data_IF_375340060478
#
_entry.id   IF_375340060478
#
_cell.length_a   1.000
_cell.length_b   1.000
_cell.length_c   1.000
_cell.angle_alpha   90.00
_cell.angle_beta   90.00
_cell.angle_gamma   90.00
#
_symmetry.space_group_name_H-M   'P 1'
#
loop_
_entity.id
_entity.type
_entity.pdbx_description
1 polymer ?
#
# COMPACT_ATOMS: atom_id res chain seq x y z
N UNK A 1 35.29 34.85 -27.80
CA UNK A 1 36.28 33.47 -28.46
C UNK A 1 35.96 32.50 -27.37
N UNK A 2 35.08 31.65 -27.58
CA UNK A 2 34.73 30.14 -27.12
C UNK A 2 36.22 29.58 -26.78
N UNK A 3 36.02 29.56 -25.10
CA UNK A 3 37.52 28.36 -24.70
C UNK A 3 36.56 27.35 -23.66
N UNK A 4 35.89 26.31 -23.89
CA UNK A 4 36.15 25.27 -23.23
C UNK A 4 35.86 24.76 -22.02
N UNK A 5 34.47 24.27 -21.76
CA UNK A 5 34.46 23.73 -20.61
C UNK A 5 35.17 22.35 -20.25
N UNK A 6 35.89 22.14 -19.35
CA UNK A 6 36.47 20.99 -18.94
C UNK A 6 36.30 20.33 -17.75
N UNK A 7 35.09 19.30 -18.22
CA UNK A 7 34.85 19.04 -16.34
C UNK A 7 35.65 18.04 -16.17
N UNK A 8 36.11 18.16 -14.69
CA UNK A 8 37.38 17.59 -13.55
C UNK A 8 36.28 16.71 -13.65
N UNK A 9 36.39 15.28 -13.49
CA UNK A 9 35.90 13.96 -12.33
C UNK A 9 37.03 13.77 -11.14
N UNK A 10 36.22 13.67 -10.61
CA UNK A 10 37.17 13.58 -8.92
C UNK A 10 37.62 11.70 -9.11
N UNK A 11 38.76 11.81 -8.95
CA UNK A 11 39.10 10.17 -9.00
C UNK A 11 38.60 9.47 -7.97
N UNK A 12 37.67 8.26 -8.42
CA UNK A 12 37.55 7.11 -7.13
C UNK A 12 38.90 6.28 -6.42
N UNK A 13 39.16 6.67 -5.17
CA UNK A 13 40.12 5.09 -4.46
C UNK A 13 40.35 5.48 -3.20
N UNK A 14 39.93 5.16 -2.19
CA UNK A 14 40.44 4.94 -1.30
C UNK A 14 40.10 5.88 -0.01
N UNK A 15 39.24 5.62 0.22
CA UNK A 15 39.00 5.71 1.87
C UNK A 15 38.00 4.62 2.37
N UNK A 16 38.36 3.31 2.36
CA UNK A 16 37.90 2.05 3.27
C UNK A 16 38.86 1.56 4.02
N UNK A 17 38.57 2.34 5.47
CA UNK A 17 38.97 1.62 6.91
C UNK A 17 37.26 2.14 7.79
N UNK A 18 36.35 1.17 7.74
CA UNK A 18 36.26 0.31 8.03
C UNK A 18 35.60 1.14 9.44
N UNK A 19 34.20 1.09 9.97
CA UNK A 19 33.05 0.58 10.68
C UNK A 19 31.92 0.19 10.29
N UNK A 20 31.77 -1.08 9.73
CA UNK A 20 30.62 -1.20 9.22
C UNK A 20 30.10 -2.59 10.25
N UNK A 21 29.03 -1.76 10.91
CA UNK A 21 28.77 -3.49 11.39
C UNK A 21 27.47 -4.30 10.91
N UNK A 22 27.79 -5.38 9.90
CA UNK A 22 27.56 -6.08 9.45
C UNK A 22 26.37 -6.62 10.02
N UNK A 23 24.98 -6.91 9.54
CA UNK A 23 23.98 -7.61 9.74
C UNK A 23 23.79 -8.32 8.64
N UNK A 24 23.94 -9.46 8.32
CA UNK A 24 24.17 -10.19 7.41
C UNK A 24 22.93 -10.83 7.00
N UNK A 25 22.37 -10.56 6.30
CA UNK A 25 21.09 -11.15 5.41
C UNK A 25 21.56 -11.98 3.93
N UNK A 26 22.05 -13.26 4.38
CA UNK A 26 22.16 -14.37 3.30
C UNK A 26 20.59 -14.37 1.93
N UNK A 27 21.10 -13.94 0.97
CA UNK A 27 19.71 -14.05 0.03
C UNK A 27 19.97 -15.87 -0.40
N UNK A 28 18.86 -16.62 -0.68
CA UNK A 28 18.73 -17.51 -1.21
C UNK A 28 17.05 -16.94 -1.94
N UNK A 29 16.59 -17.69 -2.90
CA UNK A 29 17.26 -18.09 -4.01
C UNK A 29 15.39 -17.92 -5.13
N UNK A 30 16.23 -17.60 -6.50
CA UNK A 30 14.47 -17.43 -7.60
C UNK A 30 13.61 -18.70 -7.71
N UNK A 31 12.34 -18.54 -8.31
CA UNK A 31 11.20 -18.83 -7.87
C UNK A 31 11.20 -20.21 -8.84
N UNK A 32 11.03 -21.51 -8.24
CA UNK A 32 10.28 -22.91 -8.71
C UNK A 32 9.13 -23.42 -8.11
N UNK A 33 7.80 -23.47 -8.57
CA UNK A 33 6.71 -25.15 -8.31
C UNK A 33 6.30 -24.52 -6.52
N UNK A 34 5.29 -24.97 -6.55
CA UNK A 34 4.13 -25.27 -5.90
C UNK A 34 3.94 -26.45 -4.79
N UNK A 35 4.19 -26.20 -3.50
CA UNK A 35 3.64 -27.26 -2.12
C UNK A 35 3.18 -26.41 -1.18
N UNK A 36 2.49 -26.90 -0.33
CA UNK A 36 1.38 -26.08 0.61
C UNK A 36 2.24 -25.83 2.15
N UNK A 37 2.43 -24.01 2.32
CA UNK A 37 2.74 -23.76 3.68
C UNK A 37 2.37 -24.36 4.54
N UNK A 38 2.96 -25.43 5.09
CA UNK A 38 2.85 -25.97 6.29
C UNK A 38 3.87 -25.46 7.11
N UNK A 39 3.73 -24.07 7.77
CA UNK A 39 4.35 -23.21 8.67
C UNK A 39 4.88 -23.70 9.53
N UNK A 40 6.23 -24.12 10.14
CA UNK A 40 6.82 -24.41 11.26
C UNK A 40 6.66 -23.67 12.52
N UNK A 41 6.21 -24.31 13.52
CA UNK A 41 6.03 -23.39 14.99
C UNK A 41 7.17 -23.30 15.19
N UNK A 42 8.55 -22.58 14.58
CA UNK A 42 9.80 -22.12 15.43
C UNK A 42 9.42 -20.66 16.66
N UNK A 43 8.82 -21.12 17.95
CA UNK A 43 9.15 -19.97 18.86
C UNK A 43 10.30 -19.41 19.07
N UNK A 44 10.22 -18.45 17.98
CA UNK A 44 10.99 -17.41 18.01
C UNK A 44 10.74 -16.23 19.31
N UNK A 45 11.81 -16.58 20.52
CA UNK A 45 11.74 -15.47 21.19
C UNK A 45 12.41 -14.47 20.97
N UNK A 46 11.39 -13.29 20.46
CA UNK A 46 11.45 -12.24 20.11
C UNK A 46 12.17 -11.61 21.71
N UNK A 47 13.03 -11.34 22.00
CA UNK A 47 13.85 -10.60 22.95
C UNK A 47 13.47 -8.96 22.84
N UNK A 48 11.93 -8.57 22.75
CA UNK A 48 11.62 -7.41 23.10
C UNK A 48 12.04 -6.98 24.52
N UNK A 49 13.06 -5.60 24.12
CA UNK A 49 13.22 -4.30 25.18
C UNK A 49 11.89 -4.02 25.87
N UNK A 50 11.36 -5.06 26.36
CA UNK A 50 10.17 -4.82 27.23
C UNK A 50 10.75 -3.61 28.32
N UNK A 51 10.87 -2.44 27.92
CA UNK A 51 10.32 -1.33 29.00
C UNK A 51 9.35 -1.73 29.70
N UNK A 52 8.78 -2.36 30.68
CA UNK A 52 8.08 -2.78 31.46
C UNK A 52 7.61 -0.78 32.07
N UNK A 53 6.79 -0.13 31.47
CA UNK A 53 6.23 0.34 31.79
C UNK A 53 4.98 -0.42 32.61
N UNK A 54 4.97 -0.54 34.25
CA UNK A 54 3.68 -0.95 34.63
C UNK A 54 2.58 -0.32 34.01
N UNK A 55 1.66 -1.18 33.54
CA UNK A 55 0.44 -1.38 32.94
C UNK A 55 -0.29 -0.11 34.24
N UNK A 56 -0.87 0.76 33.90
CA UNK A 56 -1.62 1.60 34.85
C UNK A 56 -2.80 0.48 35.32
N UNK A 57 -3.06 0.37 36.31
CA UNK A 57 -3.66 -0.51 37.42
C UNK A 57 -5.40 -0.10 37.16
N UNK A 58 -5.44 1.23 36.88
CA UNK A 58 -7.27 1.27 36.77
C UNK A 58 -7.50 1.37 34.87
N UNK A 59 -7.12 0.91 34.14
CA UNK A 59 -7.49 0.82 33.17
C UNK A 59 -8.90 1.29 32.31
N UNK A 60 -9.72 1.04 33.57
CA UNK A 60 -11.30 1.57 33.44
C UNK A 60 -11.73 2.69 33.56
N UNK A 61 -10.57 3.56 34.40
CA UNK A 61 -10.93 4.97 34.29
C UNK A 61 -10.46 5.62 33.44
N UNK A 62 -9.59 5.13 32.36
CA UNK A 62 -9.19 5.72 31.67
C UNK A 62 -9.39 5.67 30.15
N UNK A 63 -10.30 4.82 29.94
CA UNK A 63 -11.06 5.06 28.67
C UNK A 63 -12.60 5.95 28.71
N UNK A 64 -12.74 6.43 29.69
CA UNK A 64 -13.69 6.94 29.86
C UNK A 64 -13.74 8.11 30.61
N UNK A 65 -12.65 8.60 31.28
CA UNK A 65 -12.56 9.31 32.28
C UNK A 65 -11.98 10.75 31.70
N UNK A 66 -10.78 10.40 30.87
CA UNK A 66 -9.60 11.27 30.06
C UNK A 66 -10.23 12.53 29.01
N UNK A 67 -11.29 12.07 28.59
CA UNK A 67 -12.42 13.19 27.56
C UNK A 67 -13.78 13.51 28.38
N UNK A 68 -13.80 13.61 29.85
CA UNK A 68 -14.77 13.91 30.01
C UNK A 68 -15.59 15.45 30.21
N UNK A 69 -16.35 15.58 29.04
CA UNK A 69 -17.41 17.37 28.84
C UNK A 69 -16.80 17.94 30.49
N UNK A 70 -17.71 17.16 31.09
CA UNK A 70 -17.42 17.89 33.02
C UNK A 70 -16.19 17.97 33.45
N UNK A 71 -14.89 17.44 32.97
CA UNK A 71 -13.35 17.51 33.65
C UNK A 71 -12.93 18.50 32.89
N UNK A 72 -12.96 18.78 31.44
CA UNK A 72 -12.51 19.69 30.82
C UNK A 72 -13.21 21.31 31.34
N UNK A 73 -14.19 21.34 31.03
CA UNK A 73 -15.35 22.50 32.13
C UNK A 73 -14.53 22.54 33.51
N UNK A 74 -13.91 21.66 34.27
CA UNK A 74 -13.21 22.16 35.62
C UNK A 74 -12.03 22.51 35.56
N UNK A 75 -11.12 22.38 34.42
CA UNK A 75 -9.76 22.74 34.37
C UNK A 75 -9.84 24.42 33.51
N UNK A 76 -9.58 25.22 34.34
CA UNK A 76 -9.79 26.66 34.39
C UNK A 76 -8.80 27.16 33.50
N UNK A 77 -7.22 26.81 34.43
CA UNK A 77 -6.00 27.00 34.51
C UNK A 77 -5.17 26.19 34.95
N UNK A 78 -3.62 25.80 34.07
CA UNK A 78 -2.55 24.64 33.88
C UNK A 78 -1.50 25.50 35.29
N UNK A 79 -0.89 24.77 35.75
CA UNK A 79 -0.33 24.67 36.92
C UNK A 79 1.03 25.98 36.50
N UNK A 80 0.97 27.12 37.04
CA UNK A 80 1.80 28.67 36.92
C UNK A 80 2.78 28.60 37.57
N UNK A 81 3.76 28.53 37.33
CA UNK A 81 4.94 28.68 38.53
C UNK A 81 5.53 29.83 39.19
N UNK A 82 5.68 30.04 40.16
CA UNK A 82 5.72 31.50 40.72
C UNK A 82 6.64 31.93 40.49
N UNK A 83 7.52 31.47 40.54
CA UNK A 83 9.10 32.05 39.84
C UNK A 83 9.16 32.30 38.77
N UNK A 84 8.48 31.53 37.95
CA UNK A 84 9.06 31.36 36.06
C UNK A 84 7.95 32.90 35.30
N UNK A 85 8.76 33.45 34.74
CA UNK A 85 8.22 34.96 34.50
C UNK A 85 8.91 34.89 32.54
N UNK A 86 8.42 35.70 31.64
CA UNK A 86 8.15 35.57 30.24
C UNK A 86 9.86 36.66 30.30
N UNK A 87 9.93 37.78 31.40
CA UNK A 87 10.71 38.50 31.84
C UNK A 87 11.87 38.59 32.38
N UNK A 88 11.48 37.16 33.68
CA UNK A 88 13.09 36.54 34.24
C UNK A 88 12.50 35.23 34.32
N UNK A 89 13.05 34.28 33.23
CA UNK A 89 12.52 33.25 33.20
C UNK A 89 14.10 32.59 34.46
N UNK A 90 13.18 31.19 35.37
CA UNK A 90 14.31 30.76 36.01
C UNK A 90 15.45 29.89 35.69
N UNK A 91 15.16 29.33 34.79
CA UNK A 91 16.30 28.27 33.68
C UNK A 91 17.17 29.92 32.79
N UNK A 92 18.71 29.98 33.02
CA UNK A 92 19.45 30.86 32.11
C UNK A 92 19.51 29.89 30.72
N UNK A 93 18.92 30.35 29.73
CA UNK A 93 19.09 29.72 28.01
C UNK A 93 19.70 30.73 27.08
N UNK A 94 20.67 30.17 26.22
CA UNK A 94 21.21 31.02 25.37
C UNK A 94 19.88 31.64 24.35
N UNK A 95 18.87 31.07 24.18
CA UNK A 95 18.29 31.59 23.15
C UNK A 95 17.21 33.31 23.83
N UNK A 96 17.25 33.14 25.39
CA UNK A 96 17.03 34.11 26.06
C UNK A 96 17.82 35.41 26.23
N UNK A 97 19.06 34.62 26.31
CA UNK A 97 20.46 36.17 26.02
C UNK A 97 20.29 36.51 24.44
N UNK A 98 20.28 35.89 23.44
CA UNK A 98 20.00 36.24 22.41
C UNK A 98 18.42 37.41 22.18
N UNK A 99 17.61 37.01 23.10
CA UNK A 99 16.32 37.50 22.35
C UNK A 99 16.64 39.02 23.01
N UNK A 100 17.25 39.13 24.81
CA UNK A 100 17.80 40.36 25.14
C UNK A 100 18.57 41.06 24.24
N UNK A 101 19.66 40.05 23.71
CA UNK A 101 20.78 41.01 22.98
C UNK A 101 20.24 41.81 21.72
N UNK A 102 18.95 40.88 21.09
CA UNK A 102 18.41 41.29 19.58
C UNK A 102 17.42 42.73 20.45
N UNK A 103 17.17 42.19 21.86
CA UNK A 103 16.22 43.86 22.03
C UNK A 103 16.90 44.87 21.86
N UNK A 104 18.31 44.83 22.35
CA UNK A 104 19.08 45.95 22.56
C UNK A 104 20.02 46.72 21.43
N UNK A 105 20.39 45.49 20.47
CA UNK A 105 20.71 46.18 19.29
C UNK A 105 19.53 46.36 18.31
N UNK A 106 17.85 46.34 18.38
CA UNK A 106 16.63 46.86 17.89
C UNK A 106 17.03 45.53 16.74
N UNK A 107 15.85 45.48 15.59
CA UNK A 107 15.28 45.22 14.29
C UNK A 107 16.63 45.48 13.46
N UNK A 108 16.93 44.75 12.48
CA UNK A 108 17.88 44.72 11.50
C UNK A 108 17.15 45.97 10.66
N UNK A 109 18.53 46.91 10.51
CA UNK A 109 18.45 48.25 9.71
C UNK A 109 18.55 47.96 8.07
N UNK A 110 17.09 47.86 7.64
CA UNK A 110 17.15 47.31 6.29
C UNK A 110 16.85 48.81 5.85
N UNK A 111 17.68 49.33 4.35
CA UNK A 111 17.92 50.23 3.59
C UNK A 111 16.74 49.93 2.72
N UNK A 112 15.75 50.90 2.42
CA UNK A 112 15.38 51.11 1.29
C UNK A 112 15.65 51.51 -0.03
N UNK A 113 17.18 51.61 0.04
CA UNK A 113 17.59 52.51 -1.06
C UNK A 113 18.47 51.66 -2.14
N UNK A 114 17.96 51.90 -3.62
CA UNK A 114 18.72 50.30 -4.38
C UNK A 114 20.47 50.53 -4.14
N UNK A 115 21.36 51.83 -3.90
CA UNK A 115 22.23 51.57 -3.42
C UNK A 115 22.74 51.94 -2.05
N UNK A 116 23.72 51.06 -1.65
CA UNK A 116 24.60 51.43 -0.38
C UNK A 116 24.92 52.68 -0.07
N UNK A 117 24.73 52.88 1.30
CA UNK A 117 25.16 54.24 1.48
C UNK A 117 26.88 54.48 1.32
N UNK A 118 27.10 53.86 1.70
CA UNK A 118 29.13 53.89 1.38
C UNK A 118 29.34 54.26 -0.58
N UNK A 119 28.81 53.66 -1.47
CA UNK A 119 28.67 53.99 -2.64
C UNK A 119 28.10 55.54 -3.14
N UNK A 120 26.88 55.66 -2.61
CA UNK A 120 26.24 56.88 -2.57
C UNK A 120 26.80 58.04 -2.52
N UNK A 121 27.63 57.94 -1.07
CA UNK A 121 28.50 58.94 -0.92
C UNK A 121 29.64 59.17 -0.49
N UNK A 122 30.19 58.31 -1.07
CA UNK A 122 31.87 57.92 -1.11
C UNK A 122 32.67 59.45 -0.97
N UNK A 123 32.02 60.44 -1.83
CA UNK A 123 32.89 61.46 -1.39
C UNK A 123 33.02 62.07 -0.44
N UNK A 124 31.73 62.21 0.50
CA UNK A 124 31.50 62.83 1.48
C UNK A 124 32.20 62.10 2.90
N UNK A 125 32.20 60.77 2.38
CA UNK A 125 32.68 59.71 3.31
C UNK A 125 34.11 59.60 3.29
N UNK A 126 34.50 60.64 2.55
CA UNK A 126 36.00 60.67 2.44
C UNK A 126 36.50 61.93 2.89
N UNK A 127 35.66 62.62 2.68
CA UNK A 127 35.93 64.25 3.06
C UNK A 127 35.60 64.17 4.62
N UNK A 128 34.65 63.57 5.16
CA UNK A 128 34.15 63.59 6.97
C UNK A 128 35.89 62.86 7.32
N UNK A 129 36.14 61.58 6.78
CA UNK A 129 37.33 61.21 6.77
C UNK A 129 38.80 61.53 7.16
N UNK A 130 39.01 62.38 5.74
CA UNK A 130 39.97 63.61 5.65
C UNK A 130 39.78 64.70 6.59
N UNK A 131 38.75 65.43 7.46
CA UNK A 131 38.59 65.90 8.35
C UNK A 131 38.67 65.51 9.14
N UNK A 132 38.41 64.16 9.82
CA UNK A 132 38.35 63.89 10.87
C UNK A 132 40.33 62.99 10.94
N UNK A 133 41.07 62.54 10.20
CA UNK A 133 42.06 62.33 10.06
C UNK A 133 43.25 63.65 10.00
N UNK A 134 42.89 65.00 9.55
CA UNK A 134 43.74 66.34 9.89
C UNK A 134 43.37 66.87 11.53
N UNK A 135 42.45 66.40 12.43
CA UNK A 135 41.72 66.59 13.26
C UNK A 135 42.90 66.04 14.59
N UNK A 136 42.60 64.50 13.76
CA UNK A 136 43.21 63.61 14.53
C UNK A 136 45.15 63.75 14.69
N UNK A 137 45.83 64.41 13.43
CA UNK A 137 47.10 64.60 13.28
C UNK A 137 47.00 66.05 14.15
N UNK A 138 46.46 66.67 14.23
CA UNK A 138 46.66 68.17 14.72
C UNK A 138 46.59 67.62 16.19
N UNK A 139 45.58 67.10 16.94
CA UNK A 139 45.63 66.75 18.28
C UNK A 139 47.24 65.92 18.79
N UNK A 140 47.48 65.23 17.70
CA UNK A 140 48.81 64.64 17.77
C UNK A 140 50.01 65.22 18.25
N UNK A 141 49.90 67.16 17.82
CA UNK A 141 50.79 67.84 17.74
C UNK A 141 52.01 68.14 16.58
N UNK A 142 50.82 67.46 15.07
CA UNK A 142 51.74 67.51 13.91
C UNK A 142 52.61 66.56 13.24
N UNK A 143 52.69 66.28 12.38
CA UNK A 143 53.58 65.57 11.43
C UNK A 143 55.46 65.29 12.32
N UNK A 144 55.76 66.93 12.60
CA UNK A 144 56.74 66.86 12.84
C UNK A 144 56.95 66.73 14.64
N UNK A 145 56.63 66.70 15.29
CA UNK A 145 56.39 66.32 16.58
C UNK A 145 56.51 65.21 16.90
N UNK A 146 56.04 64.07 16.27
CA UNK A 146 55.51 62.67 16.44
C UNK A 146 56.71 62.11 16.17
N UNK A 147 57.72 61.93 16.09
CA UNK A 147 59.04 60.82 16.13
C UNK A 147 58.58 59.59 16.46
N UNK A 148 58.16 59.91 18.01
CA UNK A 148 57.39 58.77 18.92
C UNK A 148 56.60 57.63 17.99
N UNK A 149 55.39 58.19 17.49
CA UNK A 149 54.77 57.09 16.53
C UNK A 149 54.83 56.59 15.44
N UNK A 150 56.34 57.52 14.62
CA UNK A 150 57.39 56.45 13.87
C UNK A 150 58.03 55.98 14.70
N UNK A 151 58.89 56.25 15.31
CA UNK A 151 59.28 55.13 16.63
C UNK A 151 58.45 54.08 16.72
N UNK A 152 57.17 54.28 17.26
CA UNK A 152 56.44 53.25 17.86
C UNK A 152 56.24 51.66 16.46
N UNK A 153 55.76 52.70 15.24
CA UNK A 153 56.10 52.12 14.27
C UNK A 153 56.96 50.96 13.64
N UNK A 154 58.49 51.75 13.95
CA UNK A 154 59.46 50.72 13.83
C UNK A 154 59.99 50.42 15.52
N UNK A 155 59.39 50.11 16.00
CA UNK A 155 59.48 49.48 17.14
C UNK A 155 59.80 48.25 17.39
N UNK A 156 60.80 47.49 17.60
CA UNK A 156 60.74 46.15 17.69
C UNK A 156 59.40 45.13 18.16
N UNK A 157 59.07 45.30 18.99
CA UNK A 157 57.81 44.69 19.73
C UNK A 157 56.86 45.06 18.52
N UNK A 158 56.07 45.67 17.72
CA UNK A 158 55.67 46.28 16.80
C UNK A 158 56.25 45.58 15.53
N UNK A 159 57.60 45.16 15.05
CA UNK A 159 58.04 44.29 13.88
C UNK A 159 57.85 42.76 14.16
N UNK A 160 58.08 42.44 15.25
CA UNK A 160 57.64 41.13 16.16
C UNK A 160 56.18 40.93 15.73
N UNK A 161 55.43 41.33 16.53
CA UNK A 161 54.12 41.03 16.77
C UNK A 161 53.63 41.04 15.29
N UNK A 162 54.06 42.12 13.98
CA UNK A 162 53.20 41.95 12.99
C UNK A 162 53.95 40.85 12.05
N UNK A 163 55.30 40.11 12.63
CA UNK A 163 56.12 39.20 11.59
C UNK A 163 55.65 37.83 12.17
N UNK A 164 55.05 38.11 13.78
CA UNK A 164 54.96 36.59 14.23
C UNK A 164 53.13 36.63 13.71
N UNK A 165 52.51 37.73 13.39
CA UNK A 165 50.63 37.66 12.98
C UNK A 165 50.91 37.29 11.69
N UNK A 166 52.07 38.08 10.91
CA UNK A 166 51.95 37.61 9.38
C UNK A 166 52.61 35.89 9.10
N UNK A 167 53.09 35.18 9.66
CA UNK A 167 52.85 33.85 9.98
C UNK A 167 51.97 32.90 10.36
N UNK A 168 51.29 34.00 11.79
CA UNK A 168 50.19 33.35 12.10
C UNK A 168 48.40 33.59 11.13
N UNK A 169 48.46 34.63 10.51
CA UNK A 169 47.55 34.81 9.28
C UNK A 169 47.29 34.29 8.09
N UNK A 170 48.62 34.19 7.52
CA UNK A 170 48.72 33.38 6.05
C UNK A 170 48.59 32.10 6.45
N UNK A 171 47.44 31.31 6.13
CA UNK A 171 47.15 30.07 5.84
C UNK A 171 47.85 28.75 4.99
N UNK A 172 48.09 29.79 4.30
CA UNK A 172 49.61 29.40 2.75
C UNK A 172 50.68 29.61 2.91
N UNK A 173 51.29 29.76 4.22
CA UNK A 173 52.94 30.07 4.04
C UNK A 173 53.50 29.07 4.16
N UNK A 174 54.75 29.04 3.35
CA UNK A 174 55.53 28.32 2.93
C UNK A 174 56.20 27.53 4.61
N UNK A 175 55.62 28.01 5.53
CA UNK A 175 56.43 27.48 7.03
C UNK A 175 55.51 26.93 7.23
N UNK A 176 56.29 25.33 8.20
CA UNK A 176 55.36 24.56 8.88
C UNK A 176 53.76 24.60 8.73
N UNK A 177 53.75 23.41 7.52
CA UNK A 177 52.29 23.10 7.00
C UNK A 177 50.78 24.13 7.26
N UNK A 178 50.24 23.90 5.99
CA UNK A 178 48.96 24.81 5.91
C UNK A 178 47.89 24.40 7.75
N UNK A 179 47.47 25.76 7.98
CA UNK A 179 46.65 25.55 8.94
C UNK A 179 45.30 25.33 8.95
N UNK A 180 44.42 24.54 8.81
CA UNK A 180 43.56 23.94 8.20
C UNK A 180 42.32 24.18 9.52
N UNK A 181 42.24 24.84 10.58
CA UNK A 181 41.43 24.84 11.76
C UNK A 181 40.30 25.33 11.32
N UNK A 182 40.39 26.55 10.67
CA UNK A 182 39.67 27.80 10.45
C UNK A 182 38.79 27.14 8.97
N UNK A 183 39.73 26.77 8.06
CA UNK A 183 39.26 26.23 6.99
C UNK A 183 37.80 25.17 7.40
N UNK A 184 38.23 24.47 8.23
CA UNK A 184 37.46 23.36 8.63
C UNK A 184 36.25 23.62 9.58
N UNK A 185 36.44 24.57 10.23
CA UNK A 185 35.07 25.43 10.84
C UNK A 185 34.22 26.07 9.44
N UNK A 186 34.95 26.63 8.74
CA UNK A 186 33.89 27.34 7.90
C UNK A 186 33.57 26.52 7.25
N UNK A 187 34.27 25.40 6.39
CA UNK A 187 33.65 24.24 5.48
C UNK A 187 32.18 23.27 6.01
N UNK A 188 32.26 23.14 7.35
CA UNK A 188 31.25 22.31 8.37
C UNK A 188 29.95 23.42 8.71
N UNK A 189 30.31 24.62 8.91
CA UNK A 189 29.23 25.97 8.76
C UNK A 189 28.79 26.17 8.01
N UNK A 190 28.88 26.05 6.33
CA UNK A 190 28.44 25.40 4.84
C UNK A 190 27.64 24.71 4.99
N UNK A 191 28.75 23.87 5.07
CA UNK A 191 27.51 22.00 5.21
C UNK A 191 26.43 22.10 6.12
N UNK A 192 26.23 22.62 7.08
CA UNK A 192 25.05 22.55 8.30
C UNK A 192 24.21 23.92 7.51
N UNK A 193 24.75 24.98 6.90
CA UNK A 193 23.75 25.92 6.15
C UNK A 193 23.03 25.22 5.35
N UNK A 194 23.97 24.31 4.14
CA UNK A 194 23.31 23.48 3.06
C UNK A 194 22.18 22.98 4.12
N UNK A 195 22.60 22.00 4.91
CA UNK A 195 21.43 20.99 5.78
C UNK A 195 20.17 21.62 6.09
N UNK A 196 20.57 22.74 6.83
CA UNK A 196 19.11 23.44 7.24
C UNK A 196 18.93 24.13 5.85
N UNK A 197 18.81 24.27 4.93
CA UNK A 197 18.30 24.95 4.14
C UNK A 197 17.30 23.73 2.72
N UNK A 198 17.93 22.56 3.20
CA UNK A 198 17.39 20.96 2.81
C UNK A 198 16.36 20.81 3.99
N UNK A 199 16.11 21.80 5.17
CA UNK A 199 15.35 20.51 6.33
C UNK A 199 14.12 20.09 5.92
N UNK A 200 13.50 21.27 5.45
CA UNK A 200 12.21 20.49 4.84
C UNK A 200 11.42 19.49 4.07
N UNK A 201 12.44 19.58 3.13
CA UNK A 201 12.76 18.03 2.19
C UNK A 201 12.93 17.37 2.76
N UNK A 202 14.61 17.09 3.95
CA UNK A 202 14.28 16.13 4.29
C UNK A 202 13.05 15.25 5.16
N UNK A 203 12.55 16.35 6.14
CA UNK A 203 11.50 16.11 6.98
C UNK A 203 10.25 15.50 6.01
N UNK A 204 9.88 15.81 4.99
CA UNK A 204 8.81 15.50 4.09
C UNK A 204 9.18 13.62 3.96
N UNK A 205 10.66 13.28 3.32
CA UNK A 205 11.14 12.63 3.22
C UNK A 205 10.76 11.33 4.20
N UNK A 206 11.25 11.93 5.53
CA UNK A 206 11.32 11.36 6.73
C UNK A 206 9.38 10.90 6.93
N UNK A 207 8.55 12.08 6.98
CA UNK A 207 7.25 11.77 7.37
C UNK A 207 6.62 10.68 6.09
N UNK A 208 7.12 10.73 5.26
CA UNK A 208 6.38 10.26 3.94
C UNK A 208 6.84 8.64 4.13
N UNK A 209 7.53 8.20 4.60
CA UNK A 209 8.20 6.99 5.05
C UNK A 209 6.88 6.29 6.14
N UNK A 210 6.93 7.71 7.55
CA UNK A 210 5.64 6.96 7.96
C UNK A 210 4.56 6.67 7.79
N UNK A 211 4.31 7.91 7.02
CA UNK A 211 2.63 7.96 6.19
C UNK A 211 2.44 6.62 5.61
N UNK A 212 3.23 6.03 4.63
CA UNK A 212 3.34 4.75 3.80
C UNK A 212 2.16 3.58 5.32
N UNK A 213 3.16 3.50 6.32
CA UNK A 213 3.33 2.85 7.30
C UNK A 213 1.41 2.67 7.74
N UNK A 214 1.16 4.45 8.58
CA UNK A 214 -0.33 4.33 8.76
C UNK A 214 -1.23 4.40 7.57
N UNK A 215 -1.02 4.62 6.72
CA UNK A 215 -2.27 4.35 5.19
C UNK A 215 -2.47 2.67 5.52
N UNK A 216 -1.17 2.01 5.13
CA UNK A 216 -1.74 0.55 5.24
C UNK A 216 -1.65 -0.08 6.50
N UNK A 217 -1.97 0.88 8.01
CA UNK A 217 -3.04 0.73 8.92
C UNK A 217 -4.32 0.66 8.57
N UNK A 218 -4.36 1.51 7.80
CA UNK A 218 -6.12 2.14 7.94
C UNK A 218 -6.92 1.33 6.76
N UNK A 219 -5.86 0.79 5.62
CA UNK A 219 -6.84 -0.10 4.76
C UNK A 219 -7.32 -1.55 5.27
N UNK A 220 -6.49 -1.55 6.20
CA UNK A 220 -7.18 -2.90 7.24
C UNK A 220 -8.56 -2.46 7.91
N UNK A 221 -9.31 -1.18 8.10
CA UNK A 221 -10.25 -0.94 8.65
C UNK A 221 -11.07 -1.05 7.57
N UNK A 222 -10.90 -0.94 6.25
CA UNK A 222 -11.50 -0.69 4.94
C UNK A 222 -11.87 -1.74 4.67
N UNK A 223 -11.07 -2.40 5.13
CA UNK A 223 -11.42 -4.21 4.38
C UNK A 223 -12.36 -5.00 5.08
N UNK A 224 -12.49 -4.44 6.40
CA UNK A 224 -13.37 -5.07 7.55
C UNK A 224 -14.59 -3.98 7.48
N UNK A 225 -14.74 -3.27 6.56
CA UNK A 225 -16.21 -2.54 6.25
C UNK A 225 -16.28 -3.49 5.18
N UNK A 226 -15.95 -3.44 4.30
CA UNK A 226 -16.11 -4.39 2.76
C UNK A 226 -16.81 -5.76 3.23
N UNK A 227 -16.16 -6.46 3.91
CA UNK A 227 -16.25 -7.91 5.23
C UNK A 227 -17.74 -7.80 4.52
N UNK A 228 -18.78 -7.05 5.78
CA UNK A 228 -19.84 -7.11 5.75
C UNK A 228 -20.84 -7.63 4.35
N UNK A 229 -20.34 -5.97 3.83
CA UNK A 229 -21.29 -6.26 2.24
C UNK A 229 -21.09 -7.52 1.14
N UNK A 230 -19.48 -7.94 1.21
CA UNK A 230 -19.12 -9.68 0.20
C UNK A 230 -19.49 -10.32 1.04
N UNK A 231 -20.09 -10.52 2.35
CA UNK A 231 -21.16 -11.35 3.29
C UNK A 231 -22.18 -11.52 2.50
N UNK A 232 -23.13 -10.02 3.14
CA UNK A 232 -24.34 -10.41 2.46
C UNK A 232 -24.45 -11.02 1.03
N UNK A 233 -23.72 -10.68 0.12
CA UNK A 233 -23.63 -10.57 -1.23
C UNK A 233 -23.31 -12.61 -1.42
N UNK A 234 -22.51 -12.83 -0.57
CA UNK A 234 -22.66 -14.27 -0.76
C UNK A 234 -23.50 -15.47 -0.52
N UNK A 235 -23.98 -15.08 0.68
CA UNK A 235 -25.03 -15.74 1.35
C UNK A 235 -26.38 -15.57 0.84
N UNK A 236 -26.84 -14.23 -0.32
CA UNK A 236 -27.88 -14.03 -1.03
C UNK A 236 -27.34 -15.12 -2.48
N UNK A 237 -26.59 -14.50 -3.14
CA UNK A 237 -25.65 -15.77 -3.93
C UNK A 237 -26.26 -17.49 -4.01
N UNK A 238 -25.50 -17.73 -2.90
CA UNK A 238 -25.87 -19.05 -2.04
C UNK A 238 -27.16 -19.61 -2.54
N UNK A 239 -27.81 -18.52 -0.96
CA UNK A 239 -29.29 -19.00 -1.25
C UNK A 239 -30.01 -19.00 -2.37
N UNK A 240 -29.92 -17.73 -3.38
CA UNK A 240 -30.59 -17.83 -4.54
C UNK A 240 -30.30 -19.28 -5.47
N UNK A 241 -28.93 -19.85 -5.58
CA UNK A 241 -28.41 -20.84 -6.30
C UNK A 241 -29.22 -22.40 -5.69
N UNK A 242 -28.96 -22.08 -3.94
CA UNK A 242 -29.88 -23.39 -3.73
C UNK A 242 -31.42 -23.44 -3.86
N UNK A 243 -32.03 -22.27 -4.11
CA UNK A 243 -33.60 -22.22 -4.12
C UNK A 243 -33.81 -22.61 -5.51
N UNK A 244 -33.12 -22.54 -6.97
CA UNK A 244 -33.30 -22.61 -8.01
C UNK A 244 -32.92 -24.12 -8.04
N UNK A 245 -32.02 -24.64 -7.57
CA UNK A 245 -31.51 -26.34 -7.66
C UNK A 245 -32.93 -27.10 -6.72
N UNK A 246 -33.35 -26.64 -5.53
CA UNK A 246 -34.60 -27.20 -5.09
C UNK A 246 -35.64 -27.46 -6.29
N UNK A 247 -35.91 -26.34 -7.08
CA UNK A 247 -37.38 -26.21 -8.13
C UNK A 247 -36.95 -26.96 -8.99
N UNK A 248 -35.74 -27.01 -9.71
CA UNK A 248 -35.28 -28.23 -10.80
C UNK A 248 -35.76 -29.20 -10.05
N UNK A 249 -34.87 -29.92 -8.87
CA UNK A 249 -35.64 -31.18 -8.37
C UNK A 249 -36.98 -31.21 -8.40
N UNK A 250 -37.23 -30.80 -7.60
CA UNK A 250 -39.21 -30.93 -8.04
C UNK A 250 -39.95 -30.69 -9.05
N UNK A 251 -39.49 -30.26 -10.02
CA UNK A 251 -39.64 -30.43 -11.46
C UNK A 251 -39.26 -31.26 -12.57
N UNK A 252 -37.84 -31.77 -12.22
CA UNK A 252 -37.46 -33.43 -12.37
C UNK A 252 -38.28 -34.78 -11.52
N UNK A 253 -38.25 -34.32 -10.83
CA UNK A 253 -39.27 -35.41 -10.00
C UNK A 253 -40.39 -35.34 -10.25
N UNK A 254 -41.56 -34.78 -10.61
CA UNK A 254 -42.70 -34.36 -11.41
C UNK A 254 -42.52 -34.88 -12.71
N UNK A 255 -41.63 -34.38 -13.40
CA UNK A 255 -41.93 -35.08 -14.83
C UNK A 255 -41.74 -36.76 -14.64
N UNK A 256 -40.44 -37.17 -13.49
CA UNK A 256 -40.50 -38.45 -13.55
C UNK A 256 -41.20 -39.42 -13.00
N UNK A 257 -41.96 -38.71 -12.26
CA UNK A 257 -43.74 -39.13 -12.00
C UNK A 257 -44.69 -39.18 -13.16
N UNK A 258 -44.54 -38.10 -13.59
CA UNK A 258 -45.70 -38.64 -15.17
C UNK A 258 -44.84 -39.45 -15.97
N UNK A 259 -44.04 -39.16 -16.18
CA UNK A 259 -43.20 -40.74 -17.18
C UNK A 259 -43.20 -41.57 -16.58
N UNK A 260 -43.04 -42.56 -15.10
CA UNK A 260 -43.99 -43.14 -14.91
C UNK A 260 -45.05 -43.68 -15.00
N UNK A 261 -46.12 -42.56 -14.67
CA UNK A 261 -47.50 -42.31 -14.73
C UNK A 261 -47.77 -43.88 -16.19
N UNK A 262 -47.76 -42.40 -17.64
CA UNK A 262 -47.49 -42.84 -18.46
C UNK A 262 -46.50 -44.50 -19.12
N UNK A 263 -45.78 -44.97 -18.51
CA UNK A 263 -45.35 -46.16 -18.54
C UNK A 263 -46.15 -47.29 -18.27
N UNK A 264 -46.61 -46.92 -17.51
CA UNK A 264 -47.78 -47.80 -16.71
C UNK A 264 -48.98 -47.60 -16.95
N UNK A 265 -49.52 -46.59 -17.71
CA UNK A 265 -50.59 -46.73 -19.10
C UNK A 265 -49.84 -47.23 -19.72
N UNK A 266 -49.38 -47.27 -20.61
CA UNK A 266 -48.84 -47.59 -22.01
C UNK A 266 -48.84 -49.85 -21.34
N UNK A 267 -48.39 -49.63 -20.33
CA UNK A 267 -48.36 -51.27 -19.71
C UNK A 267 -49.76 -51.93 -19.68
N UNK A 268 -50.72 -51.30 -19.25
CA UNK A 268 -51.88 -51.36 -19.14
C UNK A 268 -52.45 -51.82 -20.39
N UNK A 269 -52.77 -50.77 -21.26
CA UNK A 269 -53.08 -50.52 -22.40
C UNK A 269 -52.64 -51.98 -23.54
N UNK A 270 -51.25 -52.08 -23.13
CA UNK A 270 -50.27 -53.42 -23.84
C UNK A 270 -51.01 -54.85 -22.93
N UNK A 271 -51.26 -54.98 -22.25
CA UNK A 271 -51.70 -55.99 -21.37
C UNK A 271 -53.29 -56.11 -21.65
N UNK A 272 -54.53 -55.00 -21.76
CA UNK A 272 -55.26 -55.34 -22.67
C UNK A 272 -55.70 -55.21 -23.68
N UNK A 273 -54.92 -54.90 -24.74
CA UNK A 273 -54.41 -55.43 -26.03
C UNK A 273 -54.10 -56.92 -26.20
N UNK A 274 -53.36 -57.25 -25.42
CA UNK A 274 -52.38 -58.61 -25.41
C UNK A 274 -53.79 -59.54 -25.28
N UNK A 275 -54.91 -59.11 -24.06
CA UNK A 275 -55.79 -59.81 -23.73
C UNK A 275 -56.89 -59.85 -24.56
N UNK A 276 -57.32 -59.22 -25.28
CA UNK A 276 -58.04 -59.05 -26.67
C UNK A 276 -57.60 -59.86 -27.82
N UNK A 277 -56.60 -59.71 -27.98
CA UNK A 277 -55.69 -60.16 -29.23
C UNK A 277 -55.90 -61.93 -28.72
N UNK A 278 -55.78 -62.29 -27.07
CA UNK A 278 -55.55 -63.65 -27.04
C UNK A 278 -57.20 -64.46 -27.37
N UNK A 279 -57.65 -63.51 -26.70
CA UNK A 279 -59.41 -63.52 -26.69
C UNK A 279 -59.89 -63.47 -27.94
N UNK A 280 -59.82 -62.88 -28.44
CA UNK A 280 -60.23 -63.17 -29.81
C UNK A 280 -59.82 -64.40 -31.12
N UNK A 281 -58.15 -64.68 -30.49
CA UNK A 281 -58.02 -65.95 -31.36
C UNK A 281 -58.54 -67.13 -30.28
N UNK A 282 -58.24 -67.17 -29.02
CA UNK A 282 -59.08 -68.11 -28.25
C UNK A 282 -60.65 -68.74 -28.70
N UNK A 283 -61.52 -67.38 -29.01
CA UNK A 283 -63.12 -67.57 -29.56
C UNK A 283 -62.83 -68.10 -30.96
N UNK A 284 -62.01 -68.03 -32.07
CA UNK A 284 -61.50 -68.10 -33.06
C UNK A 284 -61.44 -69.89 -32.90
N UNK A 285 -60.83 -70.20 -32.11
CA UNK A 285 -60.47 -71.56 -31.96
C UNK A 285 -61.08 -72.72 -31.44
N UNK A 286 -62.04 -71.88 -30.45
CA UNK A 286 -63.16 -72.72 -29.74
C UNK A 286 -64.25 -72.46 -31.00
N UNK A 287 -64.16 -71.99 -32.04
CA UNK A 287 -65.26 -71.89 -33.04
C UNK A 287 -64.83 -72.59 -34.19
N UNK A 288 -63.54 -73.00 -34.50
CA UNK A 288 -62.88 -74.36 -35.49
C UNK A 288 -62.77 -75.41 -35.00
N UNK A 289 -62.90 -75.35 -33.96
CA UNK A 289 -62.72 -77.03 -33.18
C UNK A 289 -64.15 -77.38 -32.88
N UNK A 290 -65.48 -76.39 -32.79
CA UNK A 290 -66.78 -76.76 -32.35
C UNK A 290 -66.93 -77.70 -33.69
N UNK A 291 -67.56 -78.81 -33.58
CA UNK A 291 -67.93 -80.31 -34.67
C UNK A 291 -68.91 -79.58 -35.27
N UNK A 292 -70.00 -78.37 -35.74
CA UNK A 292 -70.81 -78.41 -36.41
C UNK A 292 -69.91 -77.38 -37.81
N UNK A 293 -68.87 -76.83 -37.78
CA UNK A 293 -68.18 -75.61 -38.28
C UNK A 293 -67.00 -76.17 -38.57
N UNK A 294 -65.98 -77.14 -37.95
CA UNK A 294 -65.44 -77.87 -38.26
C UNK A 294 -65.13 -78.59 -39.73
N UNK A 295 -66.22 -79.14 -40.12
CA UNK A 295 -65.73 -79.70 -41.28
C UNK A 295 -66.19 -78.60 -42.77
N UNK A 296 -66.64 -77.38 -42.09
CA UNK A 296 -67.15 -76.65 -43.57
C UNK A 296 -65.37 -75.64 -43.13
N UNK A 297 -64.64 -75.74 -42.62
CA UNK A 297 -63.71 -74.62 -42.52
C UNK A 297 -62.43 -75.69 -43.19
N UNK A 298 -62.49 -76.88 -42.40
CA UNK A 298 -61.40 -77.99 -43.16
C UNK A 298 -61.90 -78.86 -44.65
N UNK A 299 -63.02 -77.90 -45.24
CA UNK A 299 -63.75 -78.07 -46.47
C UNK A 299 -63.18 -76.80 -47.24
N UNK A 300 -63.21 -75.73 -46.67
CA UNK A 300 -62.64 -74.63 -47.74
C UNK A 300 -60.97 -74.20 -47.42
N UNK A 301 -60.75 -74.77 -46.15
CA UNK A 301 -59.11 -74.92 -46.28
C UNK A 301 -58.83 -76.39 -47.64
N UNK A 302 -59.17 -77.14 -47.57
CA UNK A 302 -59.10 -78.08 -48.59
C UNK A 302 -58.60 -77.56 -50.02
N UNK A 303 -60.01 -76.60 -50.40
CA UNK A 303 -60.75 -76.23 -51.93
C UNK A 303 -59.55 -75.63 -52.05
N UNK A 304 -59.33 -74.26 -51.15
CA UNK A 304 -57.82 -73.50 -51.42
C UNK A 304 -56.65 -73.98 -51.46
N UNK A 305 -56.66 -75.27 -50.78
CA UNK A 305 -54.76 -76.11 -50.93
C UNK A 305 -55.38 -76.19 -52.19
N UNK A 306 -55.86 -77.17 -52.68
CA UNK A 306 -56.42 -77.51 -54.59
C UNK A 306 -55.84 -75.73 -55.01
N UNK A 307 -56.68 -74.88 -55.12
CA UNK A 307 -56.44 -74.46 -55.87
C UNK A 307 -55.11 -73.43 -55.86
N UNK A 308 -54.15 -73.45 -55.03
CA UNK A 308 -52.57 -73.26 -54.98
C UNK A 308 -51.76 -74.21 -55.33
N UNK A 309 -52.31 -75.91 -54.82
CA UNK A 309 -51.60 -76.54 -55.94
C UNK A 309 -51.77 -76.58 -57.59
N UNK A 310 -52.84 -75.72 -58.18
CA UNK A 310 -53.24 -75.84 -59.33
C UNK A 310 -52.50 -74.64 -59.98
N UNK A 311 -52.21 -73.86 -58.85
CA UNK A 311 -51.78 -72.28 -59.88
C UNK A 311 -50.03 -72.25 -59.28
N UNK A 312 -49.27 -73.03 -58.53
CA UNK A 312 -48.24 -73.41 -58.70
C UNK A 312 -47.88 -72.30 -57.56
N UNK A 313 -48.46 -71.32 -56.84
CA UNK A 313 -48.05 -69.96 -55.52
C UNK A 313 -49.81 -70.40 -54.79
N UNK A 314 -49.09 -70.67 -53.40
CA UNK A 314 -49.97 -70.64 -52.84
C UNK A 314 -50.94 -69.56 -51.98
N UNK A 315 -51.88 -68.68 -51.96
CA UNK A 315 -52.64 -67.80 -52.23
C UNK A 315 -53.90 -68.16 -51.24
N UNK A 316 -54.21 -67.52 -49.79
CA UNK A 316 -55.06 -67.43 -48.90
C UNK A 316 -56.30 -66.71 -48.74
N UNK A 317 -55.96 -66.29 -50.10
CA UNK A 317 -57.35 -65.15 -50.67
C UNK A 317 -59.05 -65.52 -50.01
N UNK A 318 -59.35 -67.14 -50.41
CA UNK A 318 -60.70 -67.33 -49.78
C UNK A 318 -60.40 -68.40 -48.30
N UNK A 319 -59.57 -67.68 -47.60
CA UNK A 319 -59.47 -68.51 -46.31
C UNK A 319 -60.40 -67.64 -45.52
N UNK A 320 -61.43 -68.79 -44.72
CA UNK A 320 -62.50 -68.53 -44.05
C UNK A 320 -61.28 -68.24 -42.42
N UNK A 321 -60.55 -68.29 -42.09
CA UNK A 321 -60.32 -68.15 -41.38
C UNK A 321 -59.59 -66.77 -41.24
N UNK A 322 -59.01 -66.03 -41.97
CA UNK A 322 -58.89 -64.63 -41.81
C UNK A 322 -60.06 -63.87 -41.63
N UNK A 323 -61.16 -63.94 -42.42
CA UNK A 323 -61.96 -62.64 -41.94
C UNK A 323 -62.92 -63.00 -40.87
N UNK A 324 -62.85 -64.10 -40.17
CA UNK A 324 -62.84 -64.48 -38.52
C UNK A 324 -62.68 -63.67 -37.65
N UNK A 325 -61.02 -63.92 -37.75
CA UNK A 325 -60.17 -63.27 -36.84
C UNK A 325 -60.46 -61.46 -36.74
N UNK A 326 -60.67 -60.90 -38.23
CA UNK A 326 -61.05 -59.64 -38.40
C UNK A 326 -62.34 -58.88 -37.84
N UNK A 327 -63.67 -60.03 -37.94
CA UNK A 327 -64.89 -59.80 -37.26
C UNK A 327 -65.11 -59.58 -35.89
N UNK A 328 -63.83 -60.20 -35.18
CA UNK A 328 -63.53 -60.44 -33.71
C UNK A 328 -62.74 -60.00 -33.03
N UNK A 329 -62.12 -58.53 -33.80
CA UNK A 329 -61.01 -57.68 -33.55
C UNK A 329 -61.69 -56.69 -33.38
#
# INVERSE_FOLDING_TARGET
ARQSLHRLQPPQSLLHQRLRYQVQVRGCLQPEDGCPLQVPRESVSVTALNLCSPEPQNKAEYDATYYNSARMANLTTGYVHPYHSSGAPIYMSNMYFMKSLFSAVGPEQVSPHYESLSRSRRGLLFFALYIGSINTISRFGGWEHNDWLRGMIWHHEFLIAFYLGYIEIRHFTYFMGPKFSIFYNVYSSYELQQMSNAWADQAEMTQNQHLRFTKQQIEYNRIDQEYEFVKKRSLVNFLTNSKINAEAHFHQRTIAMLNSVQAFEQANLKTQMKNLAVGSVDKVLTYVNHPNHAEEMRRSSFENALDGIKTGVMTYKNDKILPMIEDEM
#
